data_IF_107687230132
#
_entry.id   IF_107687230132
#
_cell.length_a   1.000
_cell.length_b   1.000
_cell.length_c   1.000
_cell.angle_alpha   90.00
_cell.angle_beta   90.00
_cell.angle_gamma   90.00
#
_symmetry.space_group_name_H-M   'P 1'
#
loop_
_entity.id
_entity.type
_entity.pdbx_description
1 polymer ?
#
# COMPACT_ATOMS: atom_id res chain seq x y z
N UNK A 1 -31.16 -2.27 19.21
CA UNK A 1 -30.19 -0.80 20.02
C UNK A 1 -29.27 -0.31 18.70
N UNK A 2 -29.26 1.00 17.93
CA UNK A 2 -28.01 0.97 16.75
C UNK A 2 -27.15 1.33 17.67
N UNK A 3 -25.71 0.44 17.83
CA UNK A 3 -24.62 0.64 18.57
C UNK A 3 -24.10 1.89 17.40
N UNK A 4 -23.95 2.74 18.35
CA UNK A 4 -22.98 3.93 17.37
C UNK A 4 -21.33 3.44 17.84
N UNK A 5 -21.13 2.36 16.50
CA UNK A 5 -19.85 1.54 16.62
C UNK A 5 -19.20 3.00 15.55
N UNK A 6 -17.63 2.92 15.92
CA UNK A 6 -16.79 3.92 15.16
C UNK A 6 -16.52 2.98 14.11
N UNK A 7 -16.32 2.86 12.93
CA UNK A 7 -15.74 2.49 11.62
C UNK A 7 -14.55 1.42 11.97
N UNK A 8 -13.68 2.60 12.62
CA UNK A 8 -12.27 1.66 13.23
C UNK A 8 -12.06 0.27 13.78
N UNK A 9 -13.41 0.06 14.53
CA UNK A 9 -13.66 -1.05 15.53
C UNK A 9 -14.24 -2.14 14.66
N UNK A 10 -14.66 -1.70 13.45
CA UNK A 10 -15.30 -3.01 12.38
C UNK A 10 -14.22 -4.07 12.06
N UNK A 11 -14.69 -4.78 12.65
CA UNK A 11 -13.62 -6.12 11.91
C UNK A 11 -13.42 -6.28 10.38
N UNK A 12 -14.21 -5.78 9.44
CA UNK A 12 -14.16 -5.58 8.19
C UNK A 12 -13.85 -4.11 7.45
N UNK A 13 -13.18 -3.44 8.35
CA UNK A 13 -12.73 -2.46 7.49
C UNK A 13 -11.20 -2.45 7.77
N UNK A 14 -10.93 -2.26 6.77
CA UNK A 14 -8.96 -2.79 6.56
C UNK A 14 -8.25 -1.38 6.10
N UNK A 15 -8.80 -0.24 6.87
CA UNK A 15 -7.92 0.78 6.20
C UNK A 15 -7.30 1.49 4.97
N UNK A 16 -6.45 1.43 4.94
CA UNK A 16 -5.26 1.96 3.68
C UNK A 16 -4.83 0.53 2.41
N UNK A 17 -5.86 -0.45 2.91
CA UNK A 17 -5.96 -1.65 1.59
C UNK A 17 -5.95 -1.17 0.89
N UNK A 18 -4.56 -1.67 0.03
CA UNK A 18 -4.23 -0.95 -1.74
C UNK A 18 -5.83 -2.18 -2.62
N UNK A 19 -5.64 -1.44 -3.97
CA UNK A 19 -7.22 -1.49 -4.71
C UNK A 19 -6.57 -3.56 -5.55
N UNK A 20 -5.08 -3.97 -5.40
CA UNK A 20 -4.29 -4.45 -6.41
C UNK A 20 -4.78 -5.86 -5.03
N UNK A 21 -5.44 -5.97 -3.90
CA UNK A 21 -5.17 -6.75 -2.87
C UNK A 21 -6.62 -7.81 -2.76
N UNK A 22 -7.77 -6.71 -3.40
CA UNK A 22 -9.20 -7.20 -3.24
C UNK A 22 -9.17 -8.28 -4.10
N UNK A 23 -8.76 -8.64 -5.68
CA UNK A 23 -9.06 -9.87 -5.99
C UNK A 23 -8.58 -11.45 -5.42
N UNK A 24 -7.92 -11.16 -4.08
CA UNK A 24 -7.08 -12.09 -3.54
C UNK A 24 -8.28 -12.27 -2.27
N UNK A 25 -9.18 -11.49 -1.60
CA UNK A 25 -9.64 -11.04 -0.26
C UNK A 25 -11.03 -11.72 -0.47
N UNK A 26 -11.29 -10.94 -2.24
CA UNK A 26 -13.12 -10.82 -2.38
C UNK A 26 -13.12 -11.98 -3.26
N UNK A 27 -13.01 -13.10 -2.79
CA UNK A 27 -12.99 -14.35 -3.72
C UNK A 27 -14.73 -14.95 -4.44
N UNK A 28 -15.34 -14.82 -2.94
CA UNK A 28 -17.12 -15.43 -3.13
C UNK A 28 -17.66 -14.09 -3.37
N UNK A 29 -19.15 -14.97 -3.95
CA UNK A 29 -20.06 -13.97 -3.96
C UNK A 29 -20.22 -13.61 -2.86
N UNK A 30 -20.70 -12.24 -2.77
CA UNK A 30 -21.28 -11.50 -1.74
C UNK A 30 -20.16 -11.25 -0.39
N UNK A 31 -18.25 -11.50 -0.61
CA UNK A 31 -17.26 -11.34 0.21
C UNK A 31 -17.39 -9.59 0.21
N UNK A 32 -17.13 -8.96 1.40
CA UNK A 32 -17.16 -7.89 1.04
C UNK A 32 -16.57 -7.31 2.33
N UNK A 33 -15.56 -5.54 2.11
CA UNK A 33 -14.82 -4.95 3.12
C UNK A 33 -14.90 -3.71 2.87
N UNK A 34 -14.42 -3.02 4.10
CA UNK A 34 -14.85 -1.71 3.93
C UNK A 34 -13.32 -1.56 3.94
N UNK A 35 -13.12 0.29 3.28
CA UNK A 35 -11.65 0.51 3.00
C UNK A 35 -11.25 2.24 3.16
N UNK A 36 -10.55 2.45 3.00
CA UNK A 36 -10.05 4.17 2.67
C UNK A 36 -9.53 4.44 1.10
N UNK A 37 -9.87 5.26 0.00
CA UNK A 37 -9.16 5.72 -0.83
C UNK A 37 -7.82 6.09 -0.48
N UNK A 38 -6.84 5.23 -1.43
CA UNK A 38 -5.44 5.72 -1.47
C UNK A 38 -5.47 7.15 -1.31
N UNK A 39 -4.42 7.96 -0.95
CA UNK A 39 -3.92 8.94 -0.66
C UNK A 39 -3.57 9.64 -2.03
N UNK A 40 -4.07 10.56 -2.72
CA UNK A 40 -3.84 11.28 -3.60
C UNK A 40 -3.95 12.81 -3.38
N UNK A 41 -2.95 13.27 -4.01
CA UNK A 41 -2.53 14.91 -3.67
C UNK A 41 -3.98 16.16 -4.59
N UNK A 42 -4.38 16.50 -3.35
CA UNK A 42 -5.68 17.36 -3.10
C UNK A 42 -6.68 16.70 -3.41
N UNK A 43 -6.74 15.42 -2.76
CA UNK A 43 -7.83 15.59 -3.04
C UNK A 43 -8.73 14.34 -1.15
N UNK A 44 -10.07 14.38 -0.79
CA UNK A 44 -9.77 14.12 0.64
C UNK A 44 -9.97 12.25 0.29
N UNK A 45 -9.45 11.87 1.70
CA UNK A 45 -9.72 10.63 1.53
C UNK A 45 -11.36 9.77 1.62
N UNK A 46 -11.59 9.30 0.80
CA UNK A 46 -13.42 8.58 1.04
C UNK A 46 -13.51 7.45 1.61
N UNK A 47 -14.26 6.95 2.11
CA UNK A 47 -14.86 5.87 2.47
C UNK A 47 -15.44 4.59 0.96
N UNK A 48 -14.71 3.30 0.72
CA UNK A 48 -14.81 2.33 -0.04
C UNK A 48 -15.62 1.15 0.69
N UNK A 49 -17.01 1.03 0.12
CA UNK A 49 -17.17 -0.55 -0.16
C UNK A 49 -17.12 -1.39 -1.02
N UNK A 50 -16.14 -2.11 -1.04
CA UNK A 50 -15.42 -3.21 -1.95
C UNK A 50 -16.79 -4.81 -2.12
N UNK A 51 -17.35 -4.67 -2.76
CA UNK A 51 -18.40 -6.00 -3.03
C UNK A 51 -18.38 -6.07 -4.31
N UNK A 52 -17.62 -7.08 -5.31
CA UNK A 52 -17.82 -7.08 -6.70
C UNK A 52 -17.12 -6.16 -7.56
N UNK A 53 -17.55 -4.84 -7.48
CA UNK A 53 -16.96 -3.20 -7.68
C UNK A 53 -16.80 -2.73 -5.83
N UNK A 54 -16.39 -1.26 -6.44
CA UNK A 54 -15.83 -0.73 -5.24
C UNK A 54 -16.80 0.51 -5.31
N UNK A 55 -17.64 1.08 -4.35
CA UNK A 55 -18.49 1.83 -4.52
C UNK A 55 -18.05 2.97 -3.38
N UNK A 56 -17.96 3.58 -3.61
CA UNK A 56 -17.69 4.95 -2.83
C UNK A 56 -19.25 5.40 -1.57
N UNK A 57 -18.68 5.91 -0.92
CA UNK A 57 -19.55 6.22 0.34
C UNK A 57 -19.62 7.50 0.41
N UNK A 58 -20.80 8.05 0.12
CA UNK A 58 -21.03 9.49 -0.12
C UNK A 58 -21.55 10.31 1.19
N UNK A 59 -20.88 11.62 1.93
CA UNK A 59 -21.80 12.01 3.31
C UNK A 59 -22.40 13.29 2.49
N UNK A 60 -23.47 13.12 2.91
CA UNK A 60 -24.78 13.65 2.07
C UNK A 60 -24.61 15.27 3.26
N UNK A 61 -25.25 16.85 3.03
CA UNK A 61 -24.75 17.96 3.29
C UNK A 61 -25.73 17.88 4.74
N UNK A 62 -26.44 16.93 5.16
CA UNK A 62 -27.11 16.65 6.12
C UNK A 62 -25.98 15.86 7.49
N UNK A 63 -25.12 15.32 7.05
CA UNK A 63 -24.16 14.54 7.40
C UNK A 63 -24.12 13.24 7.45
N UNK A 64 -25.33 12.97 7.24
CA UNK A 64 -25.77 10.94 6.78
C UNK A 64 -24.71 10.32 5.25
N UNK A 65 -24.71 9.20 5.51
CA UNK A 65 -23.90 8.09 4.84
C UNK A 65 -24.84 7.83 3.96
N UNK A 66 -24.77 7.82 2.20
CA UNK A 66 -25.37 7.48 1.74
C UNK A 66 -24.36 6.34 0.48
N UNK A 67 -24.40 5.25 -0.08
CA UNK A 67 -24.04 4.88 -1.39
C UNK A 67 -24.74 5.21 -2.67
N UNK A 68 -26.44 5.08 -2.73
CA UNK A 68 -27.05 5.80 -3.77
C UNK A 68 -28.02 6.50 -3.06
N UNK A 69 -29.10 7.69 -3.40
CA UNK A 69 -29.85 8.48 -2.67
C UNK A 69 -31.25 7.37 -2.15
N UNK A 70 -31.26 6.44 -2.39
CA UNK A 70 -32.41 5.93 -1.92
C UNK A 70 -32.68 5.61 -0.25
N UNK A 71 -31.66 5.51 0.35
CA UNK A 71 -31.11 5.59 1.79
C UNK A 71 -29.82 5.94 2.30
N UNK A 72 -30.32 6.50 3.21
CA UNK A 72 -28.89 7.38 4.34
C UNK A 72 -29.27 6.81 5.52
N UNK A 73 -27.60 6.99 6.29
CA UNK A 73 -27.86 6.44 7.53
C UNK A 73 -26.80 7.55 8.39
N UNK A 74 -26.91 7.34 9.69
CA UNK A 74 -26.02 8.46 10.75
C UNK A 74 -24.61 7.86 11.09
N UNK A 75 -24.52 6.77 10.20
CA UNK A 75 -22.68 5.90 10.33
C UNK A 75 -23.13 4.58 9.54
N UNK A 76 -21.40 4.74 8.81
CA UNK A 76 -21.21 3.55 7.81
C UNK A 76 -21.29 2.90 8.44
N UNK A 77 -21.26 2.09 9.56
CA UNK A 77 -21.67 0.47 10.37
C UNK A 77 -23.11 0.40 9.92
N UNK A 78 -23.86 1.64 10.85
CA UNK A 78 -25.41 1.22 10.82
C UNK A 78 -25.70 1.18 8.70
N UNK A 79 -25.43 1.51 8.26
CA UNK A 79 -25.52 1.15 6.35
C UNK A 79 -25.21 0.13 6.33
N UNK A 80 -23.65 -0.67 6.41
CA UNK A 80 -23.47 -2.14 6.40
C UNK A 80 -24.52 -2.98 6.74
N UNK A 81 -24.60 -2.86 8.29
CA UNK A 81 -25.51 -3.21 8.73
C UNK A 81 -26.97 -3.95 8.08
N UNK A 82 -27.58 -2.95 7.75
CA UNK A 82 -28.72 -2.49 7.31
C UNK A 82 -28.61 -3.26 6.09
N UNK A 83 -27.68 -3.01 4.56
CA UNK A 83 -27.95 -3.76 3.79
C UNK A 83 -27.17 -5.36 3.74
N UNK A 84 -26.74 -5.48 5.06
CA UNK A 84 -26.38 -7.05 5.10
C UNK A 84 -27.47 -7.69 5.82
N UNK A 85 -28.36 -6.94 6.84
CA UNK A 85 -29.31 -7.83 7.24
C UNK A 85 -30.45 -7.96 6.28
N UNK A 86 -30.69 -6.69 5.28
CA UNK A 86 -32.10 -7.05 4.22
C UNK A 86 -31.80 -7.65 2.84
N UNK A 87 -30.10 -8.02 2.65
CA UNK A 87 -29.49 -8.43 2.00
C UNK A 87 -30.39 -7.60 0.26
N UNK A 88 -30.33 -6.68 0.40
CA UNK A 88 -30.70 -5.74 -0.74
C UNK A 88 -29.21 -4.99 -1.06
N UNK A 89 -29.34 -5.06 -2.35
CA UNK A 89 -28.01 -4.54 -3.35
C UNK A 89 -27.64 -2.79 -2.94
N UNK A 90 -26.28 -2.70 -2.25
CA UNK A 90 -25.76 -1.59 -2.06
C UNK A 90 -25.93 -0.34 -2.60
N UNK A 91 -25.90 -1.41 -4.05
CA UNK A 91 -26.28 0.23 -4.55
C UNK A 91 -27.26 -0.39 -5.85
N UNK A 92 -28.21 0.30 -6.17
CA UNK A 92 -29.42 0.02 -6.89
C UNK A 92 -29.03 -0.69 -8.26
N UNK A 93 -28.45 0.64 -8.89
CA UNK A 93 -28.01 0.42 -10.24
C UNK A 93 -27.08 -1.28 -10.51
N UNK A 94 -26.61 -2.13 -9.59
CA UNK A 94 -25.20 -3.23 -9.02
C UNK A 94 -26.32 -4.01 -8.43
N UNK A 95 -27.22 -4.90 -9.13
CA UNK A 95 -27.57 -6.02 -8.54
C UNK A 95 -27.21 -6.96 -7.89
N UNK A 96 -26.03 -7.47 -8.13
CA UNK A 96 -24.63 -8.38 -7.52
C UNK A 96 -24.25 -7.81 -6.16
N UNK A 97 -24.63 -6.63 -5.92
CA UNK A 97 -23.63 -6.11 -4.66
C UNK A 97 -24.54 -6.20 -3.37
N UNK A 98 -24.17 -7.12 -3.21
CA UNK A 98 -25.16 -7.97 -1.75
C UNK A 98 -23.83 -8.08 -1.02
N UNK A 99 -24.10 -7.50 0.51
CA UNK A 99 -23.28 -7.90 1.49
C UNK A 99 -23.63 -9.05 2.04
N UNK A 100 -22.59 -10.35 1.82
CA UNK A 100 -22.90 -11.37 2.47
C UNK A 100 -21.79 -12.15 3.40
N UNK A 101 -20.62 -11.45 3.17
CA UNK A 101 -19.38 -12.02 4.03
C UNK A 101 -18.54 -11.38 4.24
N UNK A 102 -18.57 -10.47 5.98
CA UNK A 102 -17.49 -9.72 6.08
C UNK A 102 -15.72 -10.53 6.10
N UNK A 103 -15.59 -9.51 5.00
CA UNK A 103 -13.24 -10.44 5.07
C UNK A 103 -13.02 -9.48 6.10
N UNK A 104 -12.78 -10.48 7.41
CA UNK A 104 -12.18 -9.30 8.42
C UNK A 104 -10.53 -8.89 8.09
N UNK A 105 -9.90 -8.32 8.97
CA UNK A 105 -8.77 -7.84 8.89
C UNK A 105 -7.49 -9.19 9.59
N UNK A 106 -6.87 -9.36 9.14
CA UNK A 106 -6.17 -10.58 9.29
C UNK A 106 -5.19 -9.83 10.97
N UNK A 107 -5.04 -10.99 11.74
CA UNK A 107 -3.97 -10.53 12.88
C UNK A 107 -2.81 -9.74 12.64
N UNK A 108 -2.33 -9.70 11.69
CA UNK A 108 -0.74 -8.97 11.06
C UNK A 108 -1.27 -7.66 10.44
N UNK A 109 -2.29 -7.49 10.16
CA UNK A 109 -2.96 -5.87 10.22
C UNK A 109 -2.69 -5.00 11.23
N UNK A 110 -2.14 -4.18 11.81
CA UNK A 110 -1.95 -3.59 12.49
C UNK A 110 -2.95 -2.43 12.76
N UNK A 111 -3.36 -1.58 13.70
CA UNK A 111 -4.09 -0.31 13.79
C UNK A 111 -2.58 0.63 13.80
N UNK A 112 -2.78 1.74 13.41
CA UNK A 112 -2.18 2.77 13.73
C UNK A 112 -1.73 3.20 15.01
N UNK A 113 -3.08 3.40 15.68
CA UNK A 113 -2.85 4.02 17.10
C UNK A 113 -2.06 2.81 18.03
N UNK A 114 -1.74 1.63 17.35
CA UNK A 114 -1.09 0.82 18.23
C UNK A 114 0.20 0.85 18.08
N UNK A 115 0.79 1.74 17.47
CA UNK A 115 1.81 1.84 16.90
C UNK A 115 2.64 3.45 17.46
N UNK A 116 3.27 3.45 18.42
CA UNK A 116 3.87 4.44 18.85
C UNK A 116 5.51 4.48 18.37
N UNK A 117 5.54 5.82 17.31
CA UNK A 117 6.79 5.87 16.22
C UNK A 117 7.80 6.51 17.02
N UNK A 118 8.68 6.40 16.99
CA UNK A 118 10.06 7.16 17.59
C UNK A 118 11.14 7.64 16.77
N UNK A 119 12.79 7.80 17.20
CA UNK A 119 13.41 8.12 16.57
C UNK A 119 13.77 7.31 15.14
N UNK A 120 14.40 8.08 14.12
CA UNK A 120 14.85 7.42 13.03
C UNK A 120 16.37 6.76 13.50
N UNK A 121 15.86 5.50 12.75
CA UNK A 121 17.14 4.38 12.69
C UNK A 121 18.03 4.57 11.54
N UNK A 122 17.51 4.50 10.70
CA UNK A 122 18.35 4.37 9.20
C UNK A 122 16.92 4.87 7.93
N UNK A 123 17.88 4.87 7.11
CA UNK A 123 16.93 4.67 5.77
C UNK A 123 17.21 3.40 4.77
N UNK A 124 16.63 3.07 3.67
CA UNK A 124 17.37 2.36 2.72
C UNK A 124 16.20 2.69 1.59
N UNK A 125 16.54 1.56 0.27
CA UNK A 125 16.07 2.09 -0.52
C UNK A 125 14.33 2.33 -1.18
N UNK A 126 13.63 2.49 0.31
CA UNK A 126 11.90 2.33 0.30
C UNK A 126 11.82 2.89 0.85
N UNK A 127 12.87 3.97 1.88
CA UNK A 127 11.88 5.48 2.96
C UNK A 127 13.18 5.04 3.75
N UNK A 128 12.46 5.37 5.36
CA UNK A 128 12.48 5.30 6.51
C UNK A 128 13.00 4.32 7.25
N UNK A 129 13.83 3.95 8.18
CA UNK A 129 13.57 2.98 9.33
C UNK A 129 13.29 3.68 10.51
N UNK A 130 11.85 3.44 11.84
CA UNK A 130 12.04 4.11 12.86
C UNK A 130 12.56 2.86 13.67
N UNK A 131 12.74 3.30 14.70
CA UNK A 131 12.38 2.58 16.18
C UNK A 131 10.83 2.78 16.52
N UNK A 132 9.98 2.28 17.05
CA UNK A 132 8.49 2.01 17.94
C UNK A 132 8.58 1.08 18.93
N UNK A 133 7.21 1.46 19.75
CA UNK A 133 6.88 0.48 20.38
C UNK A 133 5.33 0.29 19.70
N UNK A 134 5.20 -1.16 20.09
CA UNK A 134 3.85 -1.73 19.70
C UNK A 134 3.13 -2.18 20.61
N UNK A 135 1.98 -2.33 20.86
CA UNK A 135 1.06 -2.67 21.80
C UNK A 135 -0.05 -3.52 21.43
N UNK A 136 0.27 -4.57 21.79
CA UNK A 136 0.17 -6.43 21.16
C UNK A 136 -1.65 -5.78 21.75
N UNK A 137 -2.37 -6.77 21.30
CA UNK A 137 -3.80 -6.77 21.88
C UNK A 137 -4.03 -7.57 23.23
N UNK A 138 -2.73 -8.17 23.88
CA UNK A 138 -2.64 -8.82 25.45
C UNK A 138 -2.73 -7.74 26.44
N UNK A 139 -2.33 -5.89 25.58
CA UNK A 139 -1.50 -5.21 26.58
C UNK A 139 -0.39 -4.97 26.86
N UNK A 140 0.03 -5.80 26.43
CA UNK A 140 1.99 -6.11 26.21
C UNK A 140 2.57 -4.85 25.45
N UNK A 141 3.27 -4.21 25.87
CA UNK A 141 4.16 -3.38 24.62
C UNK A 141 5.65 -4.17 24.34
N UNK A 142 5.75 -4.08 23.01
CA UNK A 142 7.30 -4.25 22.30
C UNK A 142 8.10 -3.53 22.22
N UNK A 143 9.43 -3.30 21.68
CA UNK A 143 10.00 -2.78 20.73
C UNK A 143 9.86 -3.12 19.40
N UNK A 144 9.86 -2.16 18.48
CA UNK A 144 9.81 -2.53 16.90
C UNK A 144 10.89 -1.77 16.07
N UNK A 145 11.04 -2.30 14.99
CA UNK A 145 11.69 -1.32 13.63
C UNK A 145 10.25 -1.26 13.01
N UNK A 146 10.17 -0.33 12.60
CA UNK A 146 8.68 0.35 11.97
C UNK A 146 9.63 1.26 10.79
N UNK A 147 9.13 0.58 9.20
CA UNK A 147 9.60 0.91 7.96
C UNK A 147 8.29 1.80 7.57
N UNK A 148 8.56 3.12 7.29
CA UNK A 148 8.15 3.76 6.43
C UNK A 148 8.04 3.91 4.96
N UNK A 149 7.17 4.08 3.97
CA UNK A 149 7.64 4.21 3.01
C UNK A 149 7.45 5.51 2.18
N UNK A 150 8.13 5.76 1.78
CA UNK A 150 8.03 7.43 1.15
C UNK A 150 7.73 7.41 -0.32
N UNK A 151 6.48 7.74 -0.62
CA UNK A 151 6.22 7.74 -1.64
C UNK A 151 7.15 8.57 -3.08
N UNK A 152 7.77 7.84 -4.05
CA UNK A 152 8.51 8.26 -5.16
C UNK A 152 10.01 8.65 -4.35
N UNK A 153 10.19 8.18 -2.77
CA UNK A 153 11.79 8.00 -2.59
C UNK A 153 12.70 6.69 -2.67
N UNK A 154 13.76 7.39 -3.32
CA UNK A 154 14.66 6.27 -3.27
C UNK A 154 16.08 6.99 -3.18
N UNK A 155 16.68 5.82 -2.50
CA UNK A 155 17.39 6.57 -1.73
C UNK A 155 18.84 6.65 -2.83
N UNK A 156 19.39 7.58 -2.20
CA UNK A 156 20.29 8.33 -3.40
C UNK A 156 21.78 7.72 -3.29
N UNK A 157 22.54 7.77 -4.58
CA UNK A 157 23.50 6.53 -4.31
C UNK A 157 24.89 7.28 -3.55
N UNK A 158 25.80 6.67 -3.03
CA UNK A 158 27.10 7.00 -2.45
C UNK A 158 27.64 7.97 -3.17
N UNK A 159 28.74 8.75 -3.05
CA UNK A 159 29.08 9.80 -3.98
C UNK A 159 30.08 8.83 -5.05
N UNK A 160 30.93 7.86 -4.33
CA UNK A 160 31.51 6.81 -4.61
C UNK A 160 31.03 6.12 -5.64
N UNK A 161 29.83 5.89 -5.95
CA UNK A 161 29.18 4.88 -6.99
C UNK A 161 29.31 5.10 -8.28
N UNK A 162 29.82 4.09 -8.81
CA UNK A 162 30.17 4.09 -10.26
C UNK A 162 29.07 4.86 -11.40
N UNK A 163 29.14 5.06 -12.26
CA UNK A 163 27.89 6.10 -12.85
C UNK A 163 27.18 5.04 -13.36
N UNK A 164 27.59 4.00 -14.34
CA UNK A 164 27.00 2.79 -14.94
C UNK A 164 26.51 1.87 -13.34
N UNK A 165 26.74 1.73 -12.60
CA UNK A 165 26.36 0.94 -11.67
C UNK A 165 25.10 1.84 -10.97
N UNK A 166 25.24 2.79 -10.98
CA UNK A 166 24.25 4.01 -10.39
C UNK A 166 22.73 3.84 -11.34
N UNK A 167 23.46 3.70 -13.05
CA UNK A 167 22.16 3.68 -13.79
C UNK A 167 21.78 2.19 -13.76
N UNK A 168 22.37 1.30 -14.06
CA UNK A 168 21.38 0.29 -13.81
C UNK A 168 20.51 -0.09 -12.26
N UNK A 169 20.92 0.46 -11.05
CA UNK A 169 20.35 0.25 -9.97
C UNK A 169 18.88 1.33 -10.47
N UNK A 170 18.96 2.18 -10.85
CA UNK A 170 17.91 3.36 -10.89
C UNK A 170 16.76 2.78 -11.96
N UNK A 171 17.64 2.81 -13.34
CA UNK A 171 16.16 2.38 -14.21
C UNK A 171 15.96 0.54 -14.04
N UNK A 172 16.82 -0.33 -13.72
CA UNK A 172 16.91 -1.85 -13.93
C UNK A 172 16.18 -2.31 -12.52
N UNK A 173 16.46 -1.91 -11.57
CA UNK A 173 16.99 -2.65 -10.04
C UNK A 173 15.35 -1.74 -9.61
N UNK A 174 15.38 -0.36 -9.43
CA UNK A 174 14.52 0.71 -8.79
C UNK A 174 13.15 1.13 -9.62
N UNK A 175 13.26 0.56 -10.84
CA UNK A 175 12.07 0.63 -11.94
C UNK A 175 10.80 0.56 -11.10
N UNK A 176 9.71 1.62 -11.31
CA UNK A 176 8.47 1.88 -10.51
C UNK A 176 7.77 0.69 -10.97
N UNK A 177 7.76 -0.06 -12.22
CA UNK A 177 6.98 -0.52 -12.67
C UNK A 177 7.65 -2.25 -12.40
N UNK A 178 6.82 -2.50 -11.44
CA UNK A 178 7.26 -4.39 -10.99
C UNK A 178 7.70 -5.12 -12.33
N UNK A 179 7.30 -5.06 -13.70
CA UNK A 179 7.78 -5.77 -14.73
C UNK A 179 8.84 -5.25 -15.33
N UNK A 180 9.11 -3.92 -15.07
CA UNK A 180 10.47 -3.26 -16.16
C UNK A 180 11.65 -3.89 -14.87
N UNK A 181 11.40 -4.08 -13.60
CA UNK A 181 12.70 -4.58 -12.82
C UNK A 181 13.44 -5.73 -13.20
N UNK A 182 14.65 -5.30 -13.76
CA UNK A 182 15.95 -6.63 -14.12
C UNK A 182 15.96 -7.74 -12.86
N UNK A 183 15.87 -8.88 -13.25
CA UNK A 183 16.41 -10.10 -12.14
C UNK A 183 17.59 -9.87 -11.97
N UNK A 184 17.92 -10.46 -10.54
CA UNK A 184 19.13 -10.52 -10.30
C UNK A 184 20.61 -11.47 -11.44
N UNK A 185 19.75 -12.05 -11.83
CA UNK A 185 20.78 -12.74 -13.63
C UNK A 185 21.09 -11.68 -14.55
N UNK A 186 19.89 -10.97 -14.63
CA UNK A 186 20.66 -9.50 -15.57
C UNK A 186 21.19 -8.83 -15.01
N UNK A 187 20.61 -8.49 -14.02
CA UNK A 187 21.89 -7.61 -13.39
C UNK A 187 23.05 -7.74 -13.51
N UNK A 188 23.37 -9.30 -12.61
CA UNK A 188 24.94 -10.29 -12.83
C UNK A 188 25.64 -10.01 -14.11
N UNK A 189 24.84 -10.00 -14.90
CA UNK A 189 24.99 -10.34 -17.01
C UNK A 189 25.92 -8.59 -16.95
N UNK A 190 24.54 -7.90 -16.83
CA UNK A 190 25.35 -6.52 -17.05
C UNK A 190 26.54 -6.20 -16.23
N UNK A 191 26.81 -6.35 -15.10
CA UNK A 191 27.78 -5.83 -14.08
C UNK A 191 29.24 -6.33 -14.61
N UNK A 192 28.98 -7.86 -14.70
CA UNK A 192 30.38 -8.20 -15.50
C UNK A 192 30.61 -8.36 -16.85
N UNK A 193 29.76 -8.00 -17.63
CA UNK A 193 30.14 -7.36 -18.68
C UNK A 193 30.25 -6.47 -19.16
N UNK A 194 29.53 -5.34 -18.83
CA UNK A 194 30.15 -4.09 -18.94
C UNK A 194 30.98 -2.98 -18.37
N UNK A 195 31.42 -3.58 -16.82
CA UNK A 195 32.33 -2.65 -16.19
C UNK A 195 33.56 -3.58 -16.30
N UNK A 196 33.87 -5.00 -16.50
CA UNK A 196 34.78 -5.35 -17.65
C UNK A 196 35.60 -4.63 -18.88
N UNK A 197 34.02 -4.45 -19.62
CA UNK A 197 34.75 -3.53 -20.45
C UNK A 197 35.01 -1.63 -20.41
N UNK A 198 34.83 -1.59 -19.45
CA UNK A 198 35.14 0.08 -19.24
C UNK A 198 36.64 -0.23 -18.64
N UNK A 199 36.75 -1.52 -17.72
CA UNK A 199 38.42 -1.03 -17.10
C UNK A 199 39.21 -1.17 -18.38
N UNK A 200 38.71 -2.56 -19.76
CA UNK A 200 40.13 -2.77 -20.61
C UNK A 200 39.69 -1.31 -21.47
N UNK A 201 38.82 -0.44 -21.42
CA UNK A 201 39.15 0.89 -22.65
C UNK A 201 40.13 1.91 -21.59
N UNK A 202 39.82 1.95 -20.52
CA UNK A 202 41.13 2.56 -19.45
C UNK A 202 42.45 1.70 -19.54
N UNK A 203 42.81 0.67 -19.52
CA UNK A 203 43.64 0.28 -20.23
C UNK A 203 44.54 0.37 -21.39
N UNK A 204 43.17 0.06 -22.23
CA UNK A 204 43.73 0.31 -23.62
C UNK A 204 44.53 1.79 -24.25
N UNK A 205 44.20 2.96 -22.96
CA UNK A 205 44.63 4.19 -23.41
C UNK A 205 46.01 4.28 -22.82
N UNK A 206 46.23 3.69 -21.82
CA UNK A 206 48.01 3.75 -21.45
C UNK A 206 48.53 2.95 -22.58
N UNK A 207 48.11 2.19 -23.16
CA UNK A 207 49.48 1.29 -24.05
C UNK A 207 49.39 2.07 -25.35
N UNK A 208 48.64 3.14 -25.76
CA UNK A 208 48.87 3.92 -26.60
C UNK A 208 49.90 5.19 -26.24
N UNK A 209 50.71 5.29 -25.15
CA UNK A 209 52.00 6.29 -25.18
C UNK A 209 53.19 5.79 -24.74
N UNK A 210 53.16 4.62 -25.10
CA UNK A 210 54.79 4.06 -25.05
C UNK A 210 55.36 2.63 -26.55
N UNK A 211 54.31 3.54 -27.29
CA UNK A 211 54.89 2.94 -29.10
C UNK A 211 55.11 4.36 -29.66
N UNK A 212 56.38 4.81 -29.66
CA UNK A 212 57.26 6.31 -30.33
C UNK A 212 59.01 5.44 -30.39
#
# INVERSE_FOLDING_TARGET
MPTNTNLDDEEYFHGLLPREDLPFLLVHTGDFLVRISEPKAGSPRQIIISVMRHIVVQQAPNGKFMTDPRKSFDSVPELVEYFRSTKEPVISKVKNAILLNAIKRAPWELKHEDINLKKKLGEGAFGEVHSGKYKLPSGRVVDVAVKLVIGGYTMPMPECTQKEVADIIHEMCWALKPENRASMYEVNNLTTNRIRFSQLRLKSHFHRYLAA
#
